data_IF_433307558601
#
_entry.id   IF_433307558601
#
_cell.length_a   1.000
_cell.length_b   1.000
_cell.length_c   1.000
_cell.angle_alpha   90.00
_cell.angle_beta   90.00
_cell.angle_gamma   90.00
#
_symmetry.space_group_name_H-M   'P 1'
#
loop_
_entity.id
_entity.type
_entity.pdbx_description
1 polymer ?
#
# COMPACT_ATOMS: atom_id res chain seq x y z
N UNK A 1 19.66 68.90 -34.45
CA UNK A 1 18.73 68.15 -34.27
C UNK A 1 19.44 66.86 -33.27
N UNK A 2 19.01 66.37 -32.04
CA UNK A 2 19.49 65.29 -31.20
C UNK A 2 19.54 64.13 -32.04
N UNK A 3 20.85 63.67 -31.50
CA UNK A 3 20.10 62.00 -31.60
C UNK A 3 21.23 61.18 -30.44
N UNK A 4 20.93 60.86 -29.73
CA UNK A 4 20.67 60.06 -28.42
C UNK A 4 21.17 58.64 -28.91
N UNK A 5 22.59 58.44 -28.51
CA UNK A 5 23.12 56.97 -29.11
C UNK A 5 22.93 56.29 -27.79
N UNK A 6 21.41 55.48 -28.19
CA UNK A 6 21.32 54.19 -26.51
C UNK A 6 22.78 53.15 -26.99
N UNK A 7 23.35 53.40 -25.92
CA UNK A 7 24.30 52.30 -25.38
C UNK A 7 23.30 50.64 -25.22
N UNK A 8 23.02 49.67 -26.10
CA UNK A 8 22.71 48.63 -26.01
C UNK A 8 23.59 47.90 -24.57
N UNK A 9 23.16 47.92 -23.69
CA UNK A 9 23.41 46.10 -22.78
C UNK A 9 23.80 45.53 -23.38
N UNK A 10 25.35 44.59 -23.40
CA UNK A 10 25.58 43.26 -23.81
C UNK A 10 24.70 42.12 -22.85
N UNK A 11 23.78 42.04 -23.07
CA UNK A 11 23.71 40.68 -22.46
C UNK A 11 24.12 39.53 -22.70
N UNK A 12 24.97 39.08 -21.76
CA UNK A 12 26.01 38.25 -22.01
C UNK A 12 25.87 36.66 -21.34
N UNK A 13 24.84 36.12 -22.18
CA UNK A 13 24.47 34.53 -22.20
C UNK A 13 25.83 33.87 -22.09
N UNK A 14 25.91 33.40 -20.71
CA UNK A 14 27.01 32.47 -20.03
C UNK A 14 26.26 31.31 -20.62
N UNK A 15 27.14 30.37 -21.25
CA UNK A 15 26.83 29.16 -21.81
C UNK A 15 27.72 28.28 -20.62
N UNK A 16 26.56 26.51 -21.02
CA UNK A 16 27.19 26.09 -19.40
C UNK A 16 28.82 25.16 -20.36
N UNK A 17 29.57 25.05 -19.34
CA UNK A 17 30.89 24.50 -19.43
C UNK A 17 30.97 23.14 -19.68
N UNK A 18 31.26 22.14 -20.41
CA UNK A 18 31.09 20.44 -20.40
C UNK A 18 32.15 20.39 -19.63
N UNK A 19 32.58 20.90 -18.39
CA UNK A 19 33.77 20.64 -17.53
C UNK A 19 32.35 20.82 -16.03
N UNK A 20 31.73 21.85 -15.98
CA UNK A 20 30.65 22.36 -15.01
C UNK A 20 29.70 20.72 -15.30
N UNK A 21 29.16 19.95 -16.58
CA UNK A 21 28.08 19.48 -16.37
C UNK A 21 28.85 17.99 -15.81
N UNK A 22 30.36 18.05 -16.54
CA UNK A 22 31.15 16.77 -15.74
C UNK A 22 31.45 16.73 -14.50
N UNK A 23 31.42 17.48 -13.70
CA UNK A 23 31.65 17.59 -12.20
C UNK A 23 30.23 17.24 -11.26
N UNK A 24 29.40 17.70 -12.12
CA UNK A 24 27.84 17.83 -11.74
C UNK A 24 27.51 16.38 -11.51
N UNK A 25 27.24 15.78 -12.98
CA UNK A 25 26.69 13.93 -12.59
C UNK A 25 28.10 13.15 -12.04
N UNK A 26 29.32 13.71 -11.93
CA UNK A 26 30.27 12.82 -10.42
C UNK A 26 29.30 13.03 -9.50
N UNK A 27 29.84 14.67 -8.75
CA UNK A 27 29.20 14.49 -7.82
C UNK A 27 27.36 14.00 -7.46
N UNK A 28 26.65 14.15 -8.63
CA UNK A 28 25.44 13.62 -7.96
C UNK A 28 25.55 12.03 -8.27
N UNK A 29 26.39 11.24 -8.95
CA UNK A 29 26.51 10.12 -8.62
C UNK A 29 26.76 9.36 -7.01
N UNK A 30 27.74 9.73 -6.71
CA UNK A 30 27.99 9.97 -5.62
C UNK A 30 26.96 9.98 -4.18
N UNK A 31 26.50 11.21 -4.10
CA UNK A 31 25.57 11.91 -3.35
C UNK A 31 24.11 10.43 -3.67
N UNK A 32 23.43 9.92 -4.69
CA UNK A 32 22.76 9.26 -5.08
C UNK A 32 23.43 7.81 -4.41
N UNK A 33 24.66 7.24 -4.37
CA UNK A 33 24.99 6.33 -3.97
C UNK A 33 24.92 6.26 -2.72
N UNK A 34 25.52 7.20 -1.63
CA UNK A 34 25.50 7.32 -0.37
C UNK A 34 23.76 7.72 0.23
N UNK A 35 22.96 8.34 -0.24
CA UNK A 35 21.74 7.95 0.37
C UNK A 35 21.14 6.91 0.51
N UNK A 36 21.47 5.92 -0.84
CA UNK A 36 20.84 4.39 -0.66
C UNK A 36 21.19 3.17 0.61
N UNK A 37 22.58 3.70 0.90
CA UNK A 37 22.99 3.07 2.04
C UNK A 37 23.05 3.56 3.50
N UNK A 38 22.21 4.79 3.22
CA UNK A 38 22.02 5.52 4.44
C UNK A 38 20.28 4.84 4.96
N UNK A 39 19.47 4.94 3.51
CA UNK A 39 18.08 4.55 3.75
C UNK A 39 17.69 3.59 3.68
N UNK A 40 18.53 2.44 3.55
CA UNK A 40 18.13 1.08 3.51
C UNK A 40 16.37 0.78 3.19
N UNK A 41 16.04 1.10 1.69
CA UNK A 41 14.78 1.15 0.88
C UNK A 41 14.12 -0.30 1.30
N UNK A 42 14.48 -1.36 1.37
CA UNK A 42 14.27 -2.39 2.29
C UNK A 42 12.95 -2.43 3.17
N UNK A 43 13.88 -1.94 4.20
CA UNK A 43 13.03 -1.50 5.37
C UNK A 43 12.29 -0.84 5.40
N UNK A 44 12.13 0.50 5.20
CA UNK A 44 11.17 1.43 4.29
C UNK A 44 9.99 0.77 3.64
N UNK A 45 10.31 -0.32 2.93
CA UNK A 45 9.31 -0.74 2.17
C UNK A 45 8.48 -2.02 3.20
N UNK A 46 9.21 -3.01 3.52
CA UNK A 46 8.67 -3.40 4.79
C UNK A 46 7.87 -2.51 5.75
N UNK A 47 8.33 -1.90 6.96
CA UNK A 47 7.67 -0.43 7.49
C UNK A 47 6.30 0.14 6.55
N UNK A 48 6.11 -0.29 5.21
CA UNK A 48 4.92 0.59 4.59
C UNK A 48 4.35 -0.70 4.88
N UNK A 49 4.44 -1.48 4.21
CA UNK A 49 3.63 -2.94 4.55
C UNK A 49 2.95 -3.18 6.09
N UNK A 50 3.90 -3.04 6.73
CA UNK A 50 3.39 -2.99 8.29
C UNK A 50 2.27 -2.23 8.55
N UNK A 51 2.59 -1.00 8.20
CA UNK A 51 1.51 0.05 7.88
C UNK A 51 0.41 -0.11 7.77
N UNK A 52 0.71 -0.73 6.69
CA UNK A 52 -0.92 -1.70 5.78
C UNK A 52 -1.72 -2.27 6.33
N UNK A 53 -0.91 -3.82 6.91
CA UNK A 53 -1.38 -4.41 7.59
C UNK A 53 -2.01 -3.85 9.02
N UNK A 54 -1.48 -2.86 9.92
CA UNK A 54 -1.85 -2.60 11.04
C UNK A 54 -3.51 -1.82 10.70
N UNK A 55 -3.25 -1.64 9.50
CA UNK A 55 -5.02 -0.34 9.12
C UNK A 55 -5.80 -1.65 8.54
N UNK A 56 -5.35 -2.40 8.12
CA UNK A 56 -6.51 -3.79 7.91
C UNK A 56 -6.88 -4.34 9.01
N UNK A 57 -5.81 -4.69 10.00
CA UNK A 57 -6.87 -4.71 11.17
C UNK A 57 -7.44 -4.12 11.88
N UNK A 58 -7.04 -2.73 11.45
CA UNK A 58 -8.19 -1.89 12.09
C UNK A 58 -9.41 -1.58 11.83
N UNK A 59 -9.47 -1.69 10.50
CA UNK A 59 -10.42 -1.70 9.33
C UNK A 59 -11.52 -3.14 9.58
N UNK A 60 -10.67 -4.42 9.81
CA UNK A 60 -11.62 -5.65 10.50
C UNK A 60 -12.33 -5.92 11.92
N UNK A 61 -11.34 -4.78 12.96
CA UNK A 61 -11.45 -4.50 14.07
C UNK A 61 -13.31 -3.85 14.22
N UNK A 62 -13.06 -2.47 13.48
CA UNK A 62 -14.20 -2.02 13.21
C UNK A 62 -15.51 -2.77 12.57
N UNK A 63 -15.19 -3.81 11.38
CA UNK A 63 -16.09 -4.02 11.32
C UNK A 63 -16.83 -5.26 12.28
N UNK A 64 -15.99 -6.08 12.77
CA UNK A 64 -16.37 -7.00 13.85
C UNK A 64 -17.02 -6.34 15.43
N UNK A 65 -16.75 -5.32 15.29
CA UNK A 65 -17.04 -4.00 16.23
C UNK A 65 -18.29 -4.29 16.00
N UNK A 66 -18.91 -3.61 15.17
CA UNK A 66 -20.03 -3.34 14.59
C UNK A 66 -21.22 -4.25 14.17
N UNK A 67 -20.57 -5.46 13.54
CA UNK A 67 -21.44 -6.92 13.72
C UNK A 67 -22.20 -7.43 14.55
N UNK A 68 -21.25 -7.27 15.71
CA UNK A 68 -21.59 -7.64 17.18
C UNK A 68 -22.70 -6.39 17.95
N UNK A 69 -22.97 -5.60 17.17
CA UNK A 69 -23.91 -4.08 18.04
C UNK A 69 -24.98 -4.31 16.91
N UNK A 70 -24.60 -4.85 15.56
CA UNK A 70 -26.14 -4.40 14.73
C UNK A 70 -26.46 -6.00 14.62
N UNK A 71 -25.87 -7.11 15.03
CA UNK A 71 -26.87 -8.57 15.02
C UNK A 71 -27.43 -9.27 16.27
N UNK A 72 -28.67 -9.08 16.18
CA UNK A 72 -28.86 -10.27 17.59
C UNK A 72 -28.69 -11.53 17.98
N UNK A 73 -28.25 -12.48 17.09
CA UNK A 73 -27.50 -13.42 17.07
C UNK A 73 -26.34 -13.61 16.64
N UNK A 74 -25.28 -13.05 17.06
CA UNK A 74 -23.74 -13.01 15.96
C UNK A 74 -23.14 -14.32 16.17
N UNK A 75 -22.98 -14.84 14.60
CA UNK A 75 -22.45 -16.62 14.38
C UNK A 75 -21.33 -16.12 13.96
N UNK A 76 -20.34 -17.10 14.55
CA UNK A 76 -18.96 -16.92 13.86
C UNK A 76 -18.93 -18.59 13.08
N UNK A 77 -18.40 -18.18 11.64
CA UNK A 77 -18.10 -19.99 11.09
C UNK A 77 -16.90 -20.24 11.61
N UNK A 78 -17.03 -22.29 11.74
CA UNK A 78 -16.41 -22.89 11.54
C UNK A 78 -15.57 -22.91 11.39
N UNK A 79 -15.63 -23.01 9.54
CA UNK A 79 -15.02 -23.75 8.38
C UNK A 79 -13.98 -22.96 7.79
N UNK A 80 -12.93 -23.73 7.76
CA UNK A 80 -11.89 -22.81 7.24
C UNK A 80 -11.66 -22.91 5.71
N UNK A 81 -11.51 -21.61 5.27
CA UNK A 81 -11.22 -21.40 4.01
C UNK A 81 -10.05 -21.17 3.98
N UNK A 82 -9.30 -21.47 2.63
CA UNK A 82 -8.28 -21.30 1.60
C UNK A 82 -8.37 -20.85 0.21
N UNK A 83 -7.45 -20.07 0.00
CA UNK A 83 -7.01 -19.80 -1.63
C UNK A 83 -6.29 -20.68 -2.30
N UNK A 84 -5.26 -21.42 -1.48
CA UNK A 84 -4.94 -22.80 -2.63
C UNK A 84 -5.35 -24.27 -1.82
N UNK A 85 -5.87 -25.15 -3.11
CA UNK A 85 -6.30 -26.49 -2.57
C UNK A 85 -5.09 -27.09 -2.10
N UNK A 86 -5.53 -27.82 -0.98
CA UNK A 86 -4.46 -28.03 0.25
C UNK A 86 -3.13 -29.21 -0.16
N UNK A 87 -2.24 -28.51 0.19
CA UNK A 87 -1.09 -28.87 -0.57
C UNK A 87 -0.25 -28.61 1.06
N UNK A 88 -0.17 -29.51 2.56
CA UNK A 88 0.02 -29.34 3.82
C UNK A 88 -0.71 -28.54 4.83
N UNK A 89 -1.95 -27.74 4.70
CA UNK A 89 -2.40 -27.60 5.54
C UNK A 89 -3.37 -28.56 5.90
N UNK A 90 -3.46 -29.31 7.47
CA UNK A 90 -4.31 -29.92 7.94
C UNK A 90 -5.78 -29.84 8.38
N UNK A 91 -6.21 -29.08 7.71
CA UNK A 91 -7.93 -28.47 7.91
C UNK A 91 -8.66 -29.55 7.10
N UNK A 92 -8.96 -30.64 8.36
CA UNK A 92 -9.96 -31.83 7.59
C UNK A 92 -11.19 -31.43 6.88
N UNK A 93 -11.72 -30.21 6.62
CA UNK A 93 -12.68 -29.76 5.70
C UNK A 93 -12.16 -28.25 4.81
N UNK A 94 -10.96 -28.00 4.67
CA UNK A 94 -10.82 -26.85 3.99
C UNK A 94 -11.28 -26.96 2.42
N UNK A 95 -12.00 -26.27 2.34
CA UNK A 95 -12.55 -25.60 0.75
C UNK A 95 -11.89 -24.95 0.11
N UNK A 96 -11.18 -24.67 -1.19
CA UNK A 96 -10.33 -23.88 -1.62
C UNK A 96 -11.57 -22.97 -2.44
N UNK A 97 -11.32 -21.43 -2.10
CA UNK A 97 -12.25 -20.80 -2.15
C UNK A 97 -11.55 -19.11 -2.45
N UNK A 98 -12.32 -18.24 -2.71
CA UNK A 98 -11.71 -16.84 -2.57
C UNK A 98 -11.96 -16.36 -1.23
N UNK A 99 -11.04 -16.37 -0.30
CA UNK A 99 -11.16 -15.80 0.72
C UNK A 99 -10.93 -14.25 1.17
N UNK A 100 -11.33 -13.72 0.24
CA UNK A 100 -11.22 -12.17 0.47
C UNK A 100 -12.68 -11.90 0.14
N UNK A 101 -13.93 -12.57 0.54
CA UNK A 101 -15.18 -12.07 0.21
C UNK A 101 -15.85 -11.91 1.58
N UNK A 102 -16.66 -11.10 2.00
CA UNK A 102 -17.54 -10.93 3.20
C UNK A 102 -18.67 -11.42 3.66
N UNK A 103 -18.90 -12.89 2.73
CA UNK A 103 -19.97 -13.53 2.25
C UNK A 103 -20.38 -14.73 3.62
N UNK A 104 -19.09 -14.65 4.68
CA UNK A 104 -18.87 -15.53 5.82
C UNK A 104 -17.92 -16.76 4.69
N UNK A 105 -17.56 -17.10 4.04
CA UNK A 105 -16.59 -17.34 2.86
C UNK A 105 -15.77 -17.03 2.88
N UNK A 106 -15.17 -16.26 3.65
CA UNK A 106 -13.75 -15.52 3.48
C UNK A 106 -12.79 -16.11 4.85
N UNK A 107 -11.52 -15.57 5.22
CA UNK A 107 -10.45 -16.54 6.03
C UNK A 107 -11.01 -15.61 7.12
N UNK A 108 -11.81 -14.56 7.07
CA UNK A 108 -12.69 -14.20 8.45
C UNK A 108 -14.23 -14.98 7.88
N UNK A 109 -15.18 -15.91 9.01
CA UNK A 109 -15.61 -16.57 8.64
C UNK A 109 -17.14 -16.20 9.43
N UNK A 110 -17.50 -14.79 9.50
CA UNK A 110 -18.32 -14.03 9.34
C UNK A 110 -19.27 -12.91 8.38
N UNK A 111 -20.10 -13.29 8.10
CA UNK A 111 -21.11 -12.98 6.97
C UNK A 111 -21.38 -11.89 7.64
N UNK A 112 -20.35 -10.55 6.77
CA UNK A 112 -20.38 -8.99 6.86
C UNK A 112 -21.57 -8.84 5.76
N UNK A 113 -22.16 -9.39 5.23
CA UNK A 113 -23.10 -9.35 3.65
C UNK A 113 -24.51 -9.20 4.54
N UNK A 114 -24.78 -9.98 5.79
CA UNK A 114 -25.87 -10.05 6.34
C UNK A 114 -26.50 -8.45 6.99
N UNK A 115 -25.57 -7.58 7.41
CA UNK A 115 -25.39 -6.36 7.91
C UNK A 115 -26.54 -5.59 7.00
N UNK A 116 -27.50 -5.29 6.90
CA UNK A 116 -27.97 -4.33 6.24
C UNK A 116 -28.52 -2.31 6.67
N UNK A 117 -28.72 -2.87 8.40
CA UNK A 117 -28.37 -1.72 8.78
C UNK A 117 -27.66 -1.60 10.19
N UNK A 118 -26.78 -0.88 10.58
CA UNK A 118 -25.71 -0.39 9.79
C UNK A 118 -25.36 -1.37 8.59
N UNK A 119 -24.92 -0.96 7.20
CA UNK A 119 -23.98 -1.65 6.74
C UNK A 119 -22.53 -1.81 6.38
N UNK A 120 -22.23 -3.19 6.52
CA UNK A 120 -21.11 -3.52 6.44
C UNK A 120 -19.66 -2.10 6.15
N UNK A 121 -19.04 -1.94 6.88
CA UNK A 121 -17.64 -0.95 6.82
C UNK A 121 -16.86 -1.14 5.96
N UNK A 122 -16.94 -2.77 5.74
CA UNK A 122 -15.85 -3.44 4.95
C UNK A 122 -16.30 -3.27 3.32
N UNK A 123 -15.85 -3.68 2.16
CA UNK A 123 -16.45 -4.40 1.18
C UNK A 123 -15.62 -5.81 0.44
N UNK A 124 -14.67 -5.90 0.88
CA UNK A 124 -13.97 -7.33 0.83
C UNK A 124 -12.90 -7.51 1.80
N UNK A 125 -12.38 -8.40 2.69
CA UNK A 125 -11.53 -8.75 3.41
C UNK A 125 -9.99 -8.59 3.16
N UNK A 126 -9.34 -7.98 3.68
CA UNK A 126 -8.05 -7.33 3.37
C UNK A 126 -6.99 -8.43 2.84
N UNK A 127 -5.85 -8.32 2.16
CA UNK A 127 -5.08 -9.10 1.61
C UNK A 127 -3.33 -8.41 1.94
N UNK A 128 -2.77 -9.76 2.80
CA UNK A 128 -1.68 -9.56 2.89
C UNK A 128 -0.78 -8.58 1.96
N UNK A 129 0.00 -7.55 2.11
CA UNK A 129 1.51 -7.00 0.68
C UNK A 129 1.73 -8.14 0.06
N UNK A 130 2.18 -9.23 0.90
CA UNK A 130 2.91 -9.62 0.30
C UNK A 130 2.61 -11.30 -0.77
N UNK A 131 1.20 -11.58 -0.29
CA UNK A 131 0.47 -12.43 -0.98
C UNK A 131 -0.59 -12.20 -1.86
N UNK A 132 0.04 -11.61 -3.01
CA UNK A 132 -0.40 -11.20 -4.43
C UNK A 132 -0.58 -12.61 -5.72
N UNK A 133 -0.71 -13.77 -5.16
CA UNK A 133 -1.33 -14.71 -5.87
C UNK A 133 -3.37 -14.72 -6.53
#
# INVERSE_FOLDING_TARGET
>A
MSNASKKLADDSKRGFTLVELLVVIGVLAILTAAVVVVLNPAELLAQARDTQRMSDLDAIRGAVSLYLVATTTPVFGTTVYSTSGTDGFNCGAATARDVYTIDGNGWITIDFSTMTNPSSPISALPRDPVNNA
#
